data_IF_649384636840
#
_entry.id   IF_649384636840
#
_cell.length_a   1.000
_cell.length_b   1.000
_cell.length_c   1.000
_cell.angle_alpha   90.00
_cell.angle_beta   90.00
_cell.angle_gamma   90.00
#
_symmetry.space_group_name_H-M   'P 1'
#
loop_
_entity.id
_entity.type
_entity.pdbx_description
1 polymer ?
#
# COMPACT_ATOMS: atom_id res chain seq x y z
N UNK A 1 -3.55 -23.84 10.34
CA UNK A 1 -4.46 -23.34 9.50
C UNK A 1 -4.55 -23.25 8.32
N UNK A 2 -5.81 -23.26 7.74
CA UNK A 2 -6.07 -23.94 6.42
C UNK A 2 -5.82 -22.57 5.79
N UNK A 3 -5.49 -23.01 4.23
CA UNK A 3 -5.20 -21.65 3.29
C UNK A 3 -6.66 -21.42 2.57
N UNK A 4 -6.47 -19.79 2.86
CA UNK A 4 -7.65 -19.11 1.95
C UNK A 4 -8.09 -19.34 0.49
N UNK A 5 -9.25 -19.26 0.60
CA UNK A 5 -9.58 -19.68 -0.71
C UNK A 5 -9.53 -18.07 -1.76
N UNK A 6 -9.51 -18.20 -2.99
CA UNK A 6 -8.90 -16.97 -4.55
C UNK A 6 -10.24 -16.21 -3.77
N UNK A 7 -11.50 -16.52 -3.30
CA UNK A 7 -12.51 -15.36 -3.14
C UNK A 7 -12.28 -14.93 -1.77
N UNK A 8 -12.15 -14.91 -0.58
CA UNK A 8 -11.37 -14.92 0.64
C UNK A 8 -10.36 -13.19 -0.04
N UNK A 9 -9.18 -14.63 -0.13
CA UNK A 9 -8.05 -13.39 -0.74
C UNK A 9 -8.60 -12.39 -1.72
N UNK A 10 -9.35 -12.32 -2.72
CA UNK A 10 -10.22 -11.34 -3.53
C UNK A 10 -10.83 -10.47 -2.82
N UNK A 11 -12.08 -10.72 -1.95
CA UNK A 11 -12.90 -9.63 -1.22
C UNK A 11 -11.64 -8.84 -0.24
N UNK A 12 -10.90 -9.60 0.06
CA UNK A 12 -10.41 -8.77 1.58
C UNK A 12 -9.40 -7.80 0.62
N UNK A 13 -8.71 -8.23 -0.80
CA UNK A 13 -8.32 -6.71 -1.45
C UNK A 13 -8.70 -6.01 -1.66
N UNK A 14 -10.34 -6.31 -1.81
CA UNK A 14 -11.26 -4.71 -2.48
C UNK A 14 -11.53 -4.11 -1.08
N UNK A 15 -11.74 -4.78 0.18
CA UNK A 15 -11.72 -4.19 1.38
C UNK A 15 -10.54 -3.22 1.40
N UNK A 16 -9.77 -3.53 1.42
CA UNK A 16 -8.19 -3.11 1.94
C UNK A 16 -8.66 -1.65 0.82
N UNK A 17 -8.43 -2.04 -0.68
CA UNK A 17 -8.79 -0.57 -1.46
C UNK A 17 -9.08 0.47 -1.52
N UNK A 18 -10.78 -0.09 -1.11
CA UNK A 18 -11.75 0.90 -0.74
C UNK A 18 -11.38 1.39 0.39
N UNK A 19 -11.28 0.66 1.86
CA UNK A 19 -10.60 1.62 3.28
C UNK A 19 -9.90 2.73 2.55
N UNK A 20 -8.41 1.68 1.79
CA UNK A 20 -7.05 2.88 2.22
C UNK A 20 -7.23 3.73 1.25
N UNK A 21 -7.76 3.86 0.00
CA UNK A 21 -8.26 4.86 -0.80
C UNK A 21 -9.12 5.68 -0.40
N UNK A 22 -10.06 5.28 0.28
CA UNK A 22 -11.42 6.35 0.88
C UNK A 22 -10.92 6.74 1.69
N UNK A 23 -10.28 6.75 2.88
CA UNK A 23 -9.56 7.26 3.98
C UNK A 23 -8.00 8.69 3.38
N UNK A 24 -7.44 8.53 2.27
CA UNK A 24 -6.37 9.01 1.93
C UNK A 24 -5.42 8.95 3.41
N UNK A 25 -4.50 9.80 3.45
CA UNK A 25 -4.34 10.34 4.52
C UNK A 25 -3.89 11.75 5.46
N UNK A 26 -3.81 11.69 6.23
CA UNK A 26 -3.27 13.59 7.00
C UNK A 26 -2.27 14.15 6.18
N UNK A 27 -1.71 13.97 5.09
CA UNK A 27 -0.82 14.57 4.23
C UNK A 27 -1.68 14.36 2.78
N UNK A 28 -2.42 13.88 2.47
CA UNK A 28 -3.15 13.76 1.20
C UNK A 28 -4.30 13.13 1.17
N UNK A 29 -5.38 14.04 0.36
CA UNK A 29 -6.73 13.52 0.42
C UNK A 29 -7.23 12.26 -0.57
N UNK A 30 -8.43 11.76 -0.61
CA UNK A 30 -8.55 10.46 -1.91
C UNK A 30 -8.39 11.15 -3.24
N UNK A 31 -7.65 10.20 -3.50
CA UNK A 31 -6.81 10.08 -4.91
C UNK A 31 -5.70 11.41 -5.38
N UNK A 32 -5.07 11.84 -3.85
CA UNK A 32 -3.79 12.71 -3.99
C UNK A 32 -2.77 12.12 -4.70
N UNK A 33 -2.84 10.76 -3.89
CA UNK A 33 -1.61 9.60 -4.43
C UNK A 33 -1.06 9.53 -5.95
N UNK A 34 -2.01 10.00 -6.92
CA UNK A 34 -1.91 10.13 -7.81
C UNK A 34 -1.53 10.61 -8.51
N UNK A 35 -1.65 11.77 -7.82
CA UNK A 35 -1.64 13.55 -8.35
C UNK A 35 -0.50 14.10 -8.14
N UNK A 36 -0.05 14.03 -6.14
CA UNK A 36 1.23 14.40 -5.60
C UNK A 36 2.32 13.75 -5.40
N UNK A 37 1.69 12.32 -5.45
CA UNK A 37 3.11 11.88 -5.67
C UNK A 37 3.49 11.54 -7.32
N UNK A 38 4.96 11.81 -7.40
CA UNK A 38 5.48 11.74 -8.77
C UNK A 38 4.29 10.91 -9.58
N UNK A 39 4.48 10.76 -11.22
CA UNK A 39 3.27 10.04 -11.57
C UNK A 39 4.21 9.24 -12.56
N UNK A 40 4.70 8.08 -11.64
CA UNK A 40 6.22 7.53 -12.52
C UNK A 40 6.42 6.17 -11.20
N UNK A 41 6.33 5.13 -12.27
CA UNK A 41 6.22 3.63 -11.15
C UNK A 41 7.48 3.63 -10.17
N UNK A 42 8.63 4.53 -10.30
CA UNK A 42 9.48 4.18 -9.51
C UNK A 42 9.51 4.93 -8.10
N UNK A 43 8.44 5.59 -8.08
CA UNK A 43 7.83 6.15 -6.79
C UNK A 43 6.95 5.25 -5.80
N UNK A 44 5.84 5.23 -6.60
CA UNK A 44 5.06 4.00 -6.14
C UNK A 44 5.71 2.91 -5.50
N UNK A 45 7.22 2.16 -6.61
CA UNK A 45 7.48 0.88 -5.98
C UNK A 45 8.55 1.25 -4.93
N UNK A 46 9.42 2.51 -5.13
CA UNK A 46 9.89 2.57 -3.64
C UNK A 46 9.15 2.71 -2.54
N UNK A 47 7.88 3.15 -2.19
CA UNK A 47 7.15 3.27 -1.38
C UNK A 47 6.48 1.85 -1.22
N UNK A 48 6.51 0.89 -1.88
CA UNK A 48 5.61 -0.04 -1.72
C UNK A 48 7.06 -0.76 -0.43
N UNK A 49 8.30 -0.41 -1.26
CA UNK A 49 9.27 -1.66 -0.46
C UNK A 49 9.26 -1.10 0.83
N UNK A 50 9.35 0.59 0.83
CA UNK A 50 9.54 0.94 2.26
C UNK A 50 8.57 0.67 3.09
N UNK A 51 7.09 0.29 3.09
CA UNK A 51 6.14 -0.05 3.93
C UNK A 51 6.31 -1.53 3.81
N UNK A 52 6.93 -2.22 3.19
CA UNK A 52 7.09 -3.66 3.19
C UNK A 52 8.10 -4.23 4.39
N UNK A 53 9.35 -3.32 4.12
CA UNK A 53 10.05 -3.65 5.08
C UNK A 53 9.63 -3.22 6.28
N UNK A 54 9.01 -1.87 6.41
CA UNK A 54 8.62 -1.88 7.62
C UNK A 54 7.27 -2.82 8.87
N UNK A 55 6.80 -2.57 7.81
CA UNK A 55 6.04 -4.42 8.39
C UNK A 55 6.72 -5.64 9.10
N UNK A 56 7.19 -5.99 8.05
CA UNK A 56 8.72 -7.02 8.48
C UNK A 56 9.66 -6.95 9.84
N UNK A 57 9.99 -5.09 9.70
CA UNK A 57 10.37 -4.94 10.55
C UNK A 57 9.45 -5.04 12.39
N UNK A 58 8.35 -4.65 12.16
CA UNK A 58 7.43 -4.65 13.38
C UNK A 58 7.21 -5.98 13.73
N UNK A 59 6.35 -7.25 12.39
CA UNK A 59 6.65 -8.77 12.39
C UNK A 59 7.44 -9.27 13.11
N UNK A 60 8.82 -8.72 13.27
CA UNK A 60 10.12 -9.23 13.42
C UNK A 60 10.28 -8.89 15.21
N UNK A 61 9.41 -7.61 16.01
CA UNK A 61 9.67 -6.83 16.53
C UNK A 61 10.79 -6.31 17.11
N UNK A 62 11.34 -5.92 16.06
CA UNK A 62 12.88 -4.95 15.82
C UNK A 62 12.58 -3.99 15.81
N UNK A 63 11.10 -3.39 15.42
CA UNK A 63 10.57 -1.64 15.92
C UNK A 63 9.68 -1.71 16.27
N UNK A 64 8.76 -0.80 16.70
CA UNK A 64 7.45 -0.41 17.33
C UNK A 64 6.20 -0.42 16.82
N UNK A 65 5.43 -0.98 16.73
CA UNK A 65 4.23 -1.64 16.56
C UNK A 65 3.04 -1.45 17.57
N UNK A 66 2.37 0.04 17.15
CA UNK A 66 2.47 1.16 16.47
C UNK A 66 3.93 1.83 16.09
N UNK A 67 4.03 2.15 15.35
CA UNK A 67 5.22 2.90 14.82
C UNK A 67 4.84 4.60 15.63
N UNK A 68 5.81 5.85 15.42
CA UNK A 68 6.09 6.86 15.31
C UNK A 68 4.59 7.91 14.98
N UNK A 69 3.87 6.82 13.71
CA UNK A 69 2.51 7.91 13.18
C UNK A 69 1.28 6.61 13.40
N UNK A 70 1.47 5.55 14.64
CA UNK A 70 0.18 4.89 15.15
C UNK A 70 0.05 3.98 13.68
N UNK A 71 0.56 3.43 12.91
CA UNK A 71 0.63 2.46 12.05
C UNK A 71 1.30 1.12 12.16
N UNK A 72 0.36 -0.19 12.39
CA UNK A 72 0.74 -1.39 12.60
C UNK A 72 1.23 -2.26 11.25
N UNK A 73 1.52 -3.35 11.06
CA UNK A 73 2.30 -4.26 10.70
C UNK A 73 1.16 -4.24 9.32
N UNK A 74 0.41 -4.06 9.60
CA UNK A 74 -1.01 -4.39 8.98
C UNK A 74 -1.02 -3.14 7.95
N UNK A 75 -1.35 -2.16 9.05
CA UNK A 75 -1.63 -0.77 7.71
C UNK A 75 -0.48 -0.66 6.78
N UNK A 76 0.54 -0.86 7.09
CA UNK A 76 1.57 -0.93 6.34
C UNK A 76 1.91 -1.56 5.17
N UNK A 77 1.47 -3.43 5.32
CA UNK A 77 0.99 -4.47 4.17
C UNK A 77 0.05 -3.61 3.44
N UNK A 78 -1.21 -3.42 4.10
CA UNK A 78 -2.29 -2.77 3.14
C UNK A 78 -1.79 -1.80 2.38
N UNK A 79 -1.17 -0.83 2.39
CA UNK A 79 -0.64 0.55 1.60
C UNK A 79 0.58 -0.24 0.80
N UNK A 80 0.99 -1.07 1.05
CA UNK A 80 2.11 -1.50 -0.34
C UNK A 80 1.53 -2.69 -1.35
N UNK A 81 0.01 -3.15 -0.82
CA UNK A 81 -0.49 -3.57 -1.71
C UNK A 81 -1.07 -2.80 -3.05
N UNK A 82 -2.10 -1.57 -2.07
CA UNK A 82 -2.60 -0.12 -2.82
C UNK A 82 -0.96 0.44 -3.55
N UNK A 83 -0.10 0.24 -2.86
CA UNK A 83 0.84 0.83 -4.15
C UNK A 83 1.28 0.14 -5.56
N UNK A 84 0.92 -0.94 -4.87
CA UNK A 84 1.07 -1.87 -6.07
C UNK A 84 0.83 -1.96 -7.40
N UNK A 85 -0.86 -2.02 -6.57
CA UNK A 85 -1.58 -1.55 -7.57
C UNK A 85 -1.72 -0.50 -8.68
N UNK A 86 -1.40 0.67 -7.13
CA UNK A 86 -0.81 2.06 -8.61
C UNK A 86 0.19 1.45 -9.85
N UNK A 87 0.88 0.73 -9.48
CA UNK A 87 2.20 0.72 -10.42
C UNK A 87 1.67 0.41 -11.34
N UNK A 88 0.79 -1.15 -11.22
CA UNK A 88 -0.03 -2.32 -12.01
C UNK A 88 -0.70 -1.24 -12.98
N UNK A 89 -1.74 0.02 -12.48
CA UNK A 89 -2.84 0.66 -13.19
C UNK A 89 -1.77 1.49 -14.05
N UNK A 90 -0.70 2.05 -13.79
CA UNK A 90 0.16 2.93 -14.22
C UNK A 90 0.76 2.31 -15.51
N UNK A 91 0.89 1.41 -15.52
CA UNK A 91 1.82 0.17 -16.93
C UNK A 91 0.68 0.10 -17.60
N UNK A 92 -0.54 -0.75 -17.10
CA UNK A 92 -1.44 -0.66 -17.99
C UNK A 92 -2.01 0.52 -18.74
N UNK A 93 -2.04 1.63 -17.98
CA UNK A 93 -2.43 3.14 -18.79
C UNK A 93 -1.28 3.63 -18.81
N UNK A 94 -0.46 2.80 -19.92
CA UNK A 94 1.15 3.62 -20.48
C UNK A 94 1.18 4.67 -20.14
N UNK A 95 1.32 4.91 -18.92
CA UNK A 95 2.36 6.05 -17.82
C UNK A 95 3.78 6.52 -17.83
N UNK A 96 4.07 7.21 -18.25
CA UNK A 96 5.99 6.73 -18.44
C UNK A 96 6.98 6.69 -17.59
N UNK A 97 7.81 6.16 -18.22
CA UNK A 97 8.76 5.62 -17.00
C UNK A 97 10.06 6.40 -17.17
N UNK A 98 10.47 7.15 -16.34
CA UNK A 98 11.48 8.11 -16.33
C UNK A 98 12.77 7.41 -16.77
#
# INVERSE_FOLDING_TARGET
MTAPTIQEMGNAAQEIVWRVMGKGSDKSGYGDWLLKDRPTHDYHIARAIRHLATAQMQLHKSSPCPDNNGETSVDHLERALVRSLFVLAQIKKEVPRL
#
